data_IF_909460151325
#
_entry.id   IF_909460151325
#
_cell.length_a   1.000
_cell.length_b   1.000
_cell.length_c   1.000
_cell.angle_alpha   90.00
_cell.angle_beta   90.00
_cell.angle_gamma   90.00
#
_symmetry.space_group_name_H-M   'P 1'
#
loop_
_entity.id
_entity.type
_entity.pdbx_description
1 polymer ?
#
# COMPACT_ATOMS: atom_id res chain seq x y z
N UNK A 1 26.07 -9.48 13.93
CA UNK A 1 24.72 -8.43 12.94
C UNK A 1 23.69 -8.37 13.85
N UNK A 2 22.91 -8.68 13.97
CA UNK A 2 22.06 -8.68 14.82
C UNK A 2 21.51 -7.91 16.33
N UNK A 3 22.71 -8.73 16.63
CA UNK A 3 22.90 -7.92 18.26
C UNK A 3 23.42 -6.14 18.22
N UNK A 4 24.37 -5.87 17.05
CA UNK A 4 24.54 -4.73 16.84
C UNK A 4 23.18 -3.69 16.44
N UNK A 5 22.45 -4.17 15.60
CA UNK A 5 21.07 -3.55 15.12
C UNK A 5 19.71 -3.17 16.33
N UNK A 6 19.83 -4.34 17.23
CA UNK A 6 19.20 -3.91 18.74
C UNK A 6 19.84 -3.25 19.47
N UNK A 7 21.10 -3.27 19.54
CA UNK A 7 22.30 -2.60 20.50
C UNK A 7 22.38 -0.94 19.85
N UNK A 8 22.10 -0.98 18.62
CA UNK A 8 21.77 0.43 17.67
C UNK A 8 20.65 1.08 17.89
N UNK A 9 19.11 0.18 18.09
CA UNK A 9 17.73 0.45 18.31
C UNK A 9 17.66 1.00 19.53
N UNK A 10 18.01 0.49 20.49
CA UNK A 10 17.76 0.50 22.17
C UNK A 10 18.78 1.75 22.23
N UNK A 11 19.67 2.57 21.85
CA UNK A 11 20.83 3.28 21.59
C UNK A 11 19.62 5.21 21.31
N UNK A 12 19.22 4.55 19.95
CA UNK A 12 18.55 5.40 19.26
C UNK A 12 16.89 5.30 19.95
N UNK A 13 16.60 5.38 20.84
CA UNK A 13 15.19 4.40 21.05
C UNK A 13 14.25 6.15 20.83
N UNK A 14 14.49 7.12 20.89
CA UNK A 14 13.51 8.28 20.10
C UNK A 14 13.57 8.18 18.84
N UNK A 15 14.58 8.39 17.78
CA UNK A 15 14.14 8.35 16.43
C UNK A 15 13.15 6.66 16.40
N UNK A 16 13.86 5.63 16.72
CA UNK A 16 13.23 4.36 16.36
C UNK A 16 11.64 4.48 16.57
N UNK A 17 11.56 4.93 18.12
CA UNK A 17 9.84 5.40 18.41
C UNK A 17 9.07 6.45 17.34
N UNK A 18 10.03 7.27 16.96
CA UNK A 18 9.20 8.23 16.12
C UNK A 18 8.91 7.61 14.62
N UNK A 19 9.66 7.22 14.21
CA UNK A 19 9.80 5.95 12.97
C UNK A 19 8.22 5.44 13.17
N UNK A 20 8.33 4.44 14.14
CA UNK A 20 7.32 3.69 14.47
C UNK A 20 6.10 4.53 14.00
N UNK A 21 5.62 5.72 15.01
CA UNK A 21 4.60 6.47 15.04
C UNK A 21 4.37 6.70 13.62
N UNK A 22 5.79 7.18 12.68
CA UNK A 22 5.45 8.19 11.25
C UNK A 22 4.82 6.56 10.58
N UNK A 23 5.55 5.52 10.39
CA UNK A 23 5.15 4.37 9.61
C UNK A 23 2.95 3.98 10.13
N UNK A 24 3.34 3.83 11.24
CA UNK A 24 1.82 3.74 11.99
C UNK A 24 0.72 4.45 11.46
N UNK A 25 1.30 6.04 11.41
CA UNK A 25 0.42 7.29 11.00
C UNK A 25 0.04 7.19 9.10
N UNK A 26 1.23 6.72 8.39
CA UNK A 26 1.25 6.85 7.03
C UNK A 26 0.45 5.70 6.68
N UNK A 27 0.82 4.23 7.53
CA UNK A 27 0.25 3.42 7.17
C UNK A 27 -1.62 3.03 7.70
N UNK A 28 -1.94 3.93 8.66
CA UNK A 28 -3.28 4.39 8.16
C UNK A 28 -3.84 5.35 7.67
N UNK A 29 -3.14 5.88 7.23
CA UNK A 29 -4.04 7.34 5.85
C UNK A 29 -3.80 5.85 4.21
N UNK A 30 -2.87 4.73 4.27
CA UNK A 30 -2.55 4.20 3.17
C UNK A 30 -3.52 3.34 3.27
N UNK A 31 -4.12 2.38 4.05
CA UNK A 31 -5.14 1.57 4.75
C UNK A 31 -6.61 2.56 4.51
N UNK A 32 -6.75 3.72 4.74
CA UNK A 32 -8.04 4.29 4.35
C UNK A 32 -8.38 4.82 2.67
N UNK A 33 -6.90 4.63 1.90
CA UNK A 33 -7.41 5.27 0.73
C UNK A 33 -7.39 4.07 -0.49
N UNK A 34 -6.93 2.83 0.19
CA UNK A 34 -6.90 1.96 -0.37
C UNK A 34 -8.22 1.72 -1.13
N UNK A 35 -8.67 1.69 -2.41
CA UNK A 35 -9.76 1.17 -3.09
C UNK A 35 -9.92 0.10 -2.43
N UNK A 36 -11.29 -0.19 -1.90
CA UNK A 36 -11.64 -1.84 -1.64
C UNK A 36 -12.61 -2.36 -2.45
N UNK A 37 -12.65 -2.72 -3.42
CA UNK A 37 -13.77 -3.22 -4.08
C UNK A 37 -14.46 -4.85 -3.49
N UNK A 38 -15.67 -4.88 -3.52
CA UNK A 38 -16.49 -5.89 -3.04
C UNK A 38 -15.67 -7.46 -4.03
N UNK A 39 -15.80 -7.24 -5.27
CA UNK A 39 -15.01 -8.42 -5.85
C UNK A 39 -13.82 -8.17 -6.84
N UNK A 40 -13.13 -9.04 -6.99
CA UNK A 40 -12.04 -8.90 -8.14
C UNK A 40 -12.14 -8.67 -9.36
N UNK A 41 -12.06 -7.95 -10.34
CA UNK A 41 -12.10 -8.08 -11.71
C UNK A 41 -11.68 -9.41 -11.94
N UNK A 42 -12.41 -9.91 -12.20
CA UNK A 42 -12.12 -11.55 -13.13
C UNK A 42 -11.71 -11.03 -15.13
N UNK A 43 -12.25 -10.31 -15.48
CA UNK A 43 -12.43 -10.29 -16.82
C UNK A 43 -11.22 -10.00 -17.91
N UNK A 44 -11.07 -10.57 -18.33
CA UNK A 44 -9.66 -10.49 -19.42
C UNK A 44 -10.17 -9.34 -20.01
N UNK A 45 -8.83 -8.85 -20.61
CA UNK A 45 -8.48 -7.53 -21.34
C UNK A 45 -9.08 -7.65 -23.12
N UNK A 46 -10.45 -7.11 -22.86
CA UNK A 46 -10.68 -7.51 -24.72
C UNK A 46 -10.96 -5.82 -25.29
N UNK A 47 -10.63 -5.76 -26.71
CA UNK A 47 -10.99 -4.63 -27.21
C UNK A 47 -12.23 -5.04 -28.05
N UNK A 48 -13.30 -4.33 -27.81
CA UNK A 48 -14.77 -4.08 -28.68
C UNK A 48 -14.85 -3.11 -29.74
N UNK A 49 -14.66 -3.91 -31.40
CA UNK A 49 -14.85 -3.24 -32.39
C UNK A 49 -16.38 -2.88 -32.83
N UNK A 50 -16.85 -1.89 -32.40
CA UNK A 50 -18.58 -1.63 -33.04
C UNK A 50 -18.62 -0.56 -34.16
N UNK A 51 -18.65 -1.11 -35.28
CA UNK A 51 -19.46 -0.31 -36.41
C UNK A 51 -20.62 -0.45 -36.34
N UNK A 52 -21.52 0.66 -36.80
CA UNK A 52 -23.04 0.75 -36.63
C UNK A 52 -22.58 1.68 -38.23
N UNK A 53 -23.65 1.05 -39.06
CA UNK A 53 -24.64 1.40 -40.28
C UNK A 53 -25.67 1.93 -39.83
N UNK A 54 -26.41 2.75 -39.83
CA UNK A 54 -27.60 2.84 -39.85
C UNK A 54 -28.28 3.56 -41.15
N UNK A 55 -28.10 2.61 -42.61
CA UNK A 55 -28.36 3.37 -43.45
C UNK A 55 -27.77 4.44 -44.00
#
# INVERSE_FOLDING_TARGET
MIRAFVDFALRNRLLVLALAIFLLGWGAISFKRLPVEAYPDVANNYVQIITQWPG
#
